data_IF_901094025367
#
_entry.id   IF_901094025367
#
_cell.length_a   1.000
_cell.length_b   1.000
_cell.length_c   1.000
_cell.angle_alpha   90.00
_cell.angle_beta   90.00
_cell.angle_gamma   90.00
#
_symmetry.space_group_name_H-M   'P 1'
#
loop_
_entity.id
_entity.type
_entity.pdbx_description
1 polymer ?
#
# COMPACT_ATOMS: atom_id res chain seq x y z
N UNK A 1 0.99 -43.48 5.35
CA UNK A 1 1.65 -42.16 4.55
C UNK A 1 0.67 -41.29 5.15
N UNK A 2 0.98 -40.52 5.29
CA UNK A 2 -0.02 -39.34 6.49
C UNK A 2 -0.52 -38.57 4.88
N UNK A 3 -1.65 -38.59 4.28
CA UNK A 3 -2.22 -37.77 3.61
C UNK A 3 -2.60 -36.32 4.16
N UNK A 4 -1.54 -35.59 3.85
CA UNK A 4 -1.43 -34.00 4.01
C UNK A 4 -1.82 -33.40 3.32
N UNK A 5 -3.04 -33.07 4.01
CA UNK A 5 -3.96 -31.86 3.08
C UNK A 5 -3.06 -30.84 2.58
N UNK A 6 -2.62 -30.58 1.09
CA UNK A 6 -1.84 -29.80 0.75
C UNK A 6 -2.08 -28.29 0.78
N UNK A 7 -2.03 -27.82 1.52
CA UNK A 7 -2.88 -25.93 1.33
C UNK A 7 -1.96 -25.45 0.15
N UNK A 8 -2.34 -24.88 -0.68
CA UNK A 8 -1.52 -23.66 -1.43
C UNK A 8 -0.75 -23.02 -1.08
N UNK A 9 0.64 -22.94 -1.22
CA UNK A 9 1.53 -21.99 -1.05
C UNK A 9 0.88 -20.60 -1.44
N UNK A 10 0.88 -19.77 0.03
CA UNK A 10 0.54 -17.63 -0.56
C UNK A 10 1.32 -17.84 -1.33
N UNK A 11 0.89 -16.18 -2.29
CA UNK A 11 1.40 -15.68 -3.21
C UNK A 11 2.78 -15.17 -3.17
N UNK A 12 3.77 -15.14 -3.85
CA UNK A 12 5.11 -14.89 -3.70
C UNK A 12 5.94 -16.01 -2.66
N UNK A 13 5.52 -17.34 -2.37
CA UNK A 13 5.93 -18.56 -1.66
C UNK A 13 5.72 -17.81 -0.04
N UNK A 14 5.71 -16.81 0.41
CA UNK A 14 5.33 -16.73 1.98
C UNK A 14 4.32 -15.69 1.81
N UNK A 15 3.56 -16.09 3.46
CA UNK A 15 2.63 -15.45 3.90
C UNK A 15 3.27 -14.23 4.60
N UNK A 16 3.20 -12.80 4.03
CA UNK A 16 3.37 -11.59 4.91
C UNK A 16 2.58 -11.50 5.74
N UNK A 17 3.34 -11.46 7.27
CA UNK A 17 2.46 -10.73 8.70
C UNK A 17 3.68 -9.77 8.97
N UNK A 18 2.79 -8.22 9.22
CA UNK A 18 3.29 -6.95 9.55
C UNK A 18 2.94 -6.71 10.60
N UNK A 19 1.81 -7.69 11.39
CA UNK A 19 1.68 -7.08 13.02
C UNK A 19 3.43 -6.69 13.89
N UNK A 20 2.83 -5.62 14.34
CA UNK A 20 4.49 -5.36 15.50
C UNK A 20 3.61 -4.65 17.26
N UNK A 21 4.61 -4.92 17.73
CA UNK A 21 4.66 -3.79 18.30
C UNK A 21 5.40 -2.93 19.02
N UNK A 22 5.98 -2.04 18.13
CA UNK A 22 6.56 -1.00 18.16
C UNK A 22 5.57 0.43 18.73
N UNK A 23 6.38 1.32 19.77
CA UNK A 23 5.71 2.04 20.43
C UNK A 23 5.67 3.65 18.88
N UNK A 24 4.42 3.50 18.48
CA UNK A 24 4.36 4.98 17.72
C UNK A 24 4.73 6.55 18.38
N UNK A 25 4.51 6.41 19.69
CA UNK A 25 4.57 7.58 20.13
C UNK A 25 5.76 8.22 19.93
N UNK A 26 5.54 10.21 19.86
CA UNK A 26 6.51 10.68 19.22
C UNK A 26 6.48 10.65 17.71
N UNK A 27 6.13 10.05 16.76
CA UNK A 27 6.08 9.81 15.25
C UNK A 27 5.23 11.03 14.79
N UNK A 28 5.70 12.04 13.76
CA UNK A 28 4.21 12.91 12.87
C UNK A 28 3.47 11.48 12.22
N UNK A 29 2.31 12.33 12.33
CA UNK A 29 1.28 11.28 11.72
C UNK A 29 0.62 11.88 9.89
N UNK A 30 0.18 11.20 9.41
CA UNK A 30 -0.96 11.18 7.97
C UNK A 30 -1.84 10.44 8.29
N UNK A 31 -3.04 11.21 7.92
CA UNK A 31 -4.32 10.43 8.18
C UNK A 31 -4.57 10.05 6.19
N UNK A 32 -5.00 8.86 6.66
CA UNK A 32 -5.54 7.79 4.81
C UNK A 32 -6.71 7.96 5.18
N UNK A 33 -7.58 7.69 4.30
CA UNK A 33 -8.90 7.24 3.83
C UNK A 33 -8.75 5.77 4.19
N UNK A 34 -10.25 5.71 4.08
CA UNK A 34 -10.75 4.03 4.64
C UNK A 34 -10.56 3.32 3.79
N UNK A 35 -10.27 2.91 2.85
CA UNK A 35 -9.86 2.78 1.80
C UNK A 35 -7.79 2.05 1.33
N UNK A 36 -7.27 3.06 2.01
CA UNK A 36 -6.24 2.87 2.43
C UNK A 36 -5.48 2.28 3.36
N UNK A 37 -6.82 2.56 4.55
CA UNK A 37 -6.61 1.66 6.01
C UNK A 37 -7.16 0.49 5.78
N UNK A 38 -7.91 0.00 4.71
CA UNK A 38 -8.27 -1.38 4.53
C UNK A 38 -7.12 -1.79 3.93
N UNK A 39 -6.49 -1.37 2.92
CA UNK A 39 -5.45 -1.38 2.05
C UNK A 39 -4.02 -1.80 2.96
N UNK A 40 -3.93 -1.22 4.08
CA UNK A 40 -2.55 -1.05 4.94
C UNK A 40 -2.86 -2.57 6.22
N UNK A 41 -4.03 -2.93 6.06
CA UNK A 41 -4.68 -4.18 6.75
C UNK A 41 -4.87 -5.34 6.09
N UNK A 42 -4.47 -5.15 5.35
CA UNK A 42 -4.57 -6.68 4.11
C UNK A 42 -3.33 -6.72 3.62
N UNK A 43 -2.34 -5.71 3.70
CA UNK A 43 -0.64 -6.07 3.82
C UNK A 43 -0.56 -6.83 5.03
N UNK A 44 -0.81 -6.33 5.90
CA UNK A 44 -0.19 -6.59 7.38
C UNK A 44 -1.15 -8.17 7.87
N UNK A 45 -1.91 -8.55 6.69
CA UNK A 45 -2.45 -9.77 7.34
C UNK A 45 -2.14 -10.96 6.23
N UNK A 46 -1.17 -10.03 5.31
CA UNK A 46 -0.44 -11.28 3.97
C UNK A 46 -1.78 -11.12 3.24
N UNK A 47 -2.87 -10.69 3.18
CA UNK A 47 -3.91 -10.68 1.56
C UNK A 47 -3.38 -10.41 0.54
N UNK A 48 -2.38 -9.44 0.82
CA UNK A 48 -1.54 -9.06 -0.42
C UNK A 48 -0.19 -9.68 -0.56
N UNK A 49 0.03 -10.19 0.15
CA UNK A 49 1.38 -10.85 0.20
C UNK A 49 1.59 -11.40 -1.66
N UNK A 50 2.94 -11.09 -1.84
CA UNK A 50 4.48 -11.01 -1.41
C UNK A 50 4.54 -9.10 -0.89
N UNK A 51 3.53 -8.59 -0.94
CA UNK A 51 3.49 -6.92 -0.37
C UNK A 51 3.78 -6.92 1.39
N UNK A 52 4.75 -6.43 1.52
CA UNK A 52 5.31 -6.20 2.55
C UNK A 52 4.87 -4.26 3.05
N UNK A 53 4.24 -3.56 2.30
CA UNK A 53 4.51 -2.30 2.38
C UNK A 53 3.62 -1.62 1.16
N UNK A 54 3.39 -0.50 0.72
CA UNK A 54 3.69 0.30 -0.37
C UNK A 54 4.69 0.32 -1.66
N UNK A 55 4.19 0.11 -2.97
CA UNK A 55 5.21 -0.26 -3.54
C UNK A 55 6.46 0.72 -3.95
N UNK A 56 7.91 0.38 -3.96
CA UNK A 56 8.86 0.95 -4.66
C UNK A 56 8.42 1.70 -5.72
N UNK A 57 9.29 2.61 -6.68
CA UNK A 57 9.45 3.56 -7.51
C UNK A 57 9.69 2.22 -8.68
N UNK A 58 10.26 1.55 -8.20
CA UNK A 58 10.65 0.30 -9.29
C UNK A 58 9.71 -0.69 -9.32
N UNK A 59 8.46 -1.24 -8.37
CA UNK A 59 7.85 -2.08 -8.64
C UNK A 59 6.31 -1.56 -8.70
N UNK A 60 6.18 0.06 -8.81
CA UNK A 60 5.23 0.68 -9.46
C UNK A 60 5.59 0.35 -10.62
N UNK A 61 6.54 0.57 -11.53
CA UNK A 61 6.50 0.92 -12.69
C UNK A 61 6.72 -0.10 -13.32
N UNK A 62 7.13 -1.38 -12.60
CA UNK A 62 6.90 -2.75 -13.58
C UNK A 62 5.65 -2.77 -13.28
N UNK A 63 4.79 -2.68 -12.03
CA UNK A 63 3.53 -3.15 -12.13
C UNK A 63 2.39 -2.44 -13.31
N UNK A 64 3.02 -1.34 -13.89
CA UNK A 64 2.13 -0.03 -14.59
C UNK A 64 2.24 -1.05 -15.77
N UNK A 65 4.11 -1.54 -16.43
CA UNK A 65 3.88 -1.61 -17.54
C UNK A 65 3.85 -3.15 -17.91
N UNK A 66 4.37 -4.52 -16.82
CA UNK A 66 3.82 -5.51 -17.35
C UNK A 66 3.15 -6.03 -16.46
N UNK A 67 2.56 -5.73 -15.15
CA UNK A 67 1.96 -6.53 -14.78
C UNK A 67 2.02 -7.07 -13.98
N UNK A 68 3.54 -6.94 -13.17
CA UNK A 68 4.20 -7.58 -12.48
C UNK A 68 5.27 -6.52 -11.44
N UNK A 69 5.44 -7.37 -10.04
CA UNK A 69 6.60 -6.93 -9.60
C UNK A 69 7.95 -6.46 -9.72
N UNK A 70 8.92 -6.15 -9.57
CA UNK A 70 10.64 -6.09 -9.95
C UNK A 70 11.65 -7.64 -10.32
N UNK A 71 10.94 -8.33 -8.96
CA UNK A 71 10.85 -9.77 -8.96
C UNK A 71 10.27 -10.30 -9.91
N UNK A 72 9.50 -10.52 -11.10
CA UNK A 72 8.60 -11.33 -11.81
C UNK A 72 7.64 -11.85 -11.46
N UNK A 73 7.49 -11.45 -9.57
CA UNK A 73 5.89 -11.98 -9.28
C UNK A 73 4.37 -11.09 -10.15
N UNK A 74 3.77 -11.79 -10.51
CA UNK A 74 2.08 -11.33 -11.32
C UNK A 74 1.86 -10.76 -10.17
N UNK A 75 1.40 -8.67 -10.51
CA UNK A 75 1.04 -8.01 -9.68
C UNK A 75 0.21 -6.86 -10.65
N UNK A 76 -1.15 -6.77 -10.47
CA UNK A 76 -1.81 -6.01 -11.55
C UNK A 76 -1.92 -4.60 -11.63
N UNK A 77 -2.51 -4.66 -10.28
CA UNK A 77 -2.79 -3.20 -9.11
C UNK A 77 -1.79 -2.82 -8.52
N UNK A 78 -1.36 -1.10 -8.57
CA UNK A 78 -0.39 -0.54 -7.97
C UNK A 78 -0.55 -0.64 -6.88
N UNK A 79 -0.08 -0.76 -5.10
CA UNK A 79 -0.72 -0.59 -3.93
C UNK A 79 -0.20 0.77 -3.74
N UNK A 80 -0.34 1.86 -3.11
CA UNK A 80 0.20 3.06 -3.31
C UNK A 80 -0.19 3.88 -2.34
N UNK A 81 0.64 4.77 -1.63
CA UNK A 81 0.18 6.43 -0.61
C UNK A 81 0.36 6.83 -1.28
N UNK A 82 -0.88 8.43 -1.62
CA UNK A 82 -0.52 9.18 -2.52
C UNK A 82 -0.46 10.44 -1.63
N UNK A 83 0.29 11.26 -1.45
CA UNK A 83 0.59 12.51 -0.69
C UNK A 83 0.47 13.95 -1.57
N UNK A 84 0.39 15.16 -1.03
CA UNK A 84 0.63 16.59 -1.28
C UNK A 84 1.74 16.80 -1.03
N UNK A 85 2.66 17.94 -2.06
CA UNK A 85 3.85 18.30 -1.89
C UNK A 85 4.25 18.46 -0.57
N UNK A 86 3.29 19.25 0.68
CA UNK A 86 4.17 19.50 1.74
C UNK A 86 3.90 18.46 2.70
N UNK A 87 3.25 17.49 2.52
CA UNK A 87 2.96 16.10 3.43
C UNK A 87 4.43 15.39 2.80
N UNK A 88 4.68 14.98 1.48
CA UNK A 88 5.82 14.79 0.74
C UNK A 88 7.42 15.46 1.42
N UNK A 89 7.71 16.73 1.22
CA UNK A 89 8.79 17.05 2.15
C UNK A 89 8.55 16.79 3.69
N UNK A 90 7.63 16.92 4.47
CA UNK A 90 7.53 16.61 5.29
C UNK A 90 8.10 14.99 6.23
N UNK A 91 7.61 14.29 5.49
CA UNK A 91 7.98 12.70 5.20
C UNK A 91 9.40 12.36 4.94
N UNK A 92 9.96 13.35 3.58
CA UNK A 92 11.44 12.74 3.51
C UNK A 92 12.39 13.61 5.01
N UNK A 93 12.10 14.19 5.11
CA UNK A 93 12.60 14.81 6.44
C UNK A 93 12.51 13.89 7.89
N UNK A 94 11.49 12.90 7.98
CA UNK A 94 11.04 12.56 9.24
C UNK A 94 10.83 10.67 9.20
N UNK A 95 10.94 10.28 8.13
CA UNK A 95 12.11 9.15 8.07
C UNK A 95 10.71 8.04 8.12
N UNK A 96 10.06 8.12 9.36
CA UNK A 96 8.94 7.27 9.97
C UNK A 96 7.90 7.81 9.80
N UNK A 97 6.31 7.44 10.06
CA UNK A 97 5.29 8.01 9.84
C UNK A 97 4.10 7.19 10.50
N UNK A 98 3.24 7.75 11.42
CA UNK A 98 2.23 7.01 11.64
C UNK A 98 0.49 7.29 10.74
N UNK A 99 0.43 6.34 10.40
CA UNK A 99 -1.11 6.18 9.77
C UNK A 99 -2.03 5.99 10.64
N UNK A 100 -2.48 6.98 10.04
CA UNK A 100 -3.88 7.18 10.85
C UNK A 100 -5.28 7.15 10.19
N UNK A 101 -6.31 6.34 10.75
CA UNK A 101 -7.89 5.74 10.17
C UNK A 101 -8.19 6.99 9.82
N UNK A 102 -9.78 7.17 9.66
CA UNK A 102 -10.53 8.07 9.45
C UNK A 102 -11.31 8.59 11.26
N UNK A 103 -10.91 7.55 11.61
CA UNK A 103 -11.49 7.21 13.39
C UNK A 103 -10.23 8.17 13.82
N UNK A 104 -8.68 8.29 13.58
CA UNK A 104 -8.40 9.16 14.09
C UNK A 104 -7.30 7.99 14.96
N UNK A 105 -7.00 7.17 14.64
CA UNK A 105 -6.51 5.73 15.33
C UNK A 105 -5.28 5.66 14.51
N UNK A 106 -4.06 5.51 15.06
CA UNK A 106 -2.91 4.98 14.06
C UNK A 106 -2.94 3.39 14.25
N UNK A 107 -3.22 3.51 13.07
CA UNK A 107 -2.93 2.02 12.72
C UNK A 107 -1.93 1.24 12.23
N UNK A 108 -0.86 1.70 11.96
CA UNK A 108 0.60 1.45 11.21
C UNK A 108 1.25 2.72 11.17
N UNK A 109 2.93 2.12 11.36
CA UNK A 109 3.80 3.09 11.17
C UNK A 109 3.84 2.61 9.47
N UNK A 110 4.80 3.66 8.81
CA UNK A 110 5.45 3.73 7.63
C UNK A 110 7.01 3.86 8.12
N UNK A 111 7.37 3.19 7.30
CA UNK A 111 9.39 3.23 7.37
C UNK A 111 9.44 3.62 5.76
N UNK A 112 9.55 5.05 5.89
CA UNK A 112 9.53 5.59 3.92
C UNK A 112 10.65 5.07 3.89
N UNK A 113 11.04 4.68 2.46
CA UNK A 113 12.19 4.09 1.53
C UNK A 113 12.31 5.18 0.63
N UNK A 114 10.65 5.53 -0.18
CA UNK A 114 11.47 6.37 -1.35
C UNK A 114 10.14 7.51 -1.24
N UNK A 115 9.98 8.58 -1.78
CA UNK A 115 9.06 9.65 -2.18
C UNK A 115 9.23 10.21 -3.70
N UNK A 116 8.50 9.36 -4.87
CA UNK A 116 8.66 9.66 -5.95
C UNK A 116 7.66 10.58 -6.93
N UNK A 117 7.54 10.84 -7.79
CA UNK A 117 6.43 11.56 -8.46
C UNK A 117 5.76 10.17 -9.56
N UNK A 118 4.87 10.22 -10.08
CA UNK A 118 4.64 8.90 -11.26
C UNK A 118 3.71 9.79 -12.35
N UNK A 119 3.70 9.27 -13.69
CA UNK A 119 2.52 10.07 -14.63
C UNK A 119 1.23 9.15 -14.52
N UNK A 120 0.22 9.67 -14.38
CA UNK A 120 -1.00 9.27 -14.25
C UNK A 120 -1.47 9.03 -15.38
N UNK A 121 -1.28 9.43 -16.70
CA UNK A 121 -1.86 9.25 -17.67
C UNK A 121 -1.20 7.87 -18.15
N UNK A 122 0.01 7.66 -18.29
CA UNK A 122 0.68 6.10 -18.43
C UNK A 122 -0.23 5.37 -17.34
N UNK A 123 -0.22 5.98 -16.09
CA UNK A 123 -0.33 5.00 -15.28
C UNK A 123 -1.84 4.08 -15.53
N UNK A 124 -2.92 4.63 -15.95
CA UNK A 124 -4.25 4.84 -16.23
C UNK A 124 -4.55 3.57 -17.64
N UNK A 125 -3.42 4.51 -18.62
CA UNK A 125 -3.39 3.49 -19.69
C UNK A 125 -2.68 2.00 -19.62
N UNK A 126 -1.65 1.79 -18.56
CA UNK A 126 -0.91 0.19 -18.29
C UNK A 126 -1.53 0.01 -17.47
N UNK A 127 -2.03 0.06 -16.16
CA UNK A 127 -3.39 -0.23 -15.58
C UNK A 127 -4.84 -0.64 -16.00
N UNK A 128 -5.52 0.31 -16.57
CA UNK A 128 -7.20 -0.28 -16.94
C UNK A 128 -7.06 -0.18 -18.56
N UNK A 129 -6.13 -0.18 -19.12
CA UNK A 129 -6.44 -0.34 -21.11
C UNK A 129 -6.95 1.51 -20.90
N UNK A 130 -7.60 1.84 -20.68
CA UNK A 130 -8.07 3.10 -21.25
C UNK A 130 -7.54 4.21 -20.50
N UNK A 131 -7.61 5.67 -20.98
CA UNK A 131 -7.94 6.52 -20.36
C UNK A 131 -9.09 7.75 -20.21
N UNK A 132 -10.43 7.20 -20.09
CA UNK A 132 -11.51 7.57 -19.90
C UNK A 132 -12.21 7.49 -18.76
N UNK A 133 -11.90 8.88 -18.21
CA UNK A 133 -12.35 9.28 -16.89
C UNK A 133 -13.84 9.06 -16.48
N UNK A 134 -14.55 7.90 -17.42
CA UNK A 134 -16.19 7.51 -17.15
C UNK A 134 -15.64 6.45 -16.63
N UNK A 135 -14.77 5.80 -16.43
CA UNK A 135 -14.08 4.24 -16.02
C UNK A 135 -13.25 4.67 -14.49
N UNK A 136 -14.27 4.27 -13.53
CA UNK A 136 -13.99 4.31 -11.50
C UNK A 136 -12.46 4.49 -11.39
N UNK A 137 -11.86 3.79 -12.07
CA UNK A 137 -10.53 3.28 -11.53
C UNK A 137 -9.47 4.82 -12.27
N UNK A 138 -9.94 5.18 -13.58
CA UNK A 138 -8.92 5.99 -14.23
C UNK A 138 -9.47 7.22 -13.40
N UNK A 139 -10.63 8.12 -12.79
CA UNK A 139 -11.05 8.99 -12.25
C UNK A 139 -10.59 9.22 -11.05
N UNK A 140 -10.37 7.93 -10.15
CA UNK A 140 -9.95 7.39 -8.63
C UNK A 140 -7.97 7.79 -8.81
N UNK A 141 -7.84 7.52 -10.05
CA UNK A 141 -6.06 7.25 -9.86
C UNK A 141 -5.85 8.96 -10.66
N UNK A 142 -6.34 9.43 -11.45
CA UNK A 142 -6.31 11.20 -12.15
C UNK A 142 -6.60 11.80 -10.70
N UNK A 143 -7.06 11.81 -9.64
CA UNK A 143 -7.54 12.80 -8.95
C UNK A 143 -6.78 12.36 -6.99
N UNK A 144 -5.87 11.45 -7.57
CA UNK A 144 -4.46 11.19 -6.79
C UNK A 144 -3.69 12.62 -6.77
N UNK A 145 -2.95 12.30 -5.55
CA UNK A 145 -1.81 13.67 -5.36
C UNK A 145 -0.93 13.15 -6.16
N UNK A 146 0.39 14.34 -6.39
CA UNK A 146 1.53 14.06 -7.16
C UNK A 146 2.53 13.16 -7.10
N UNK A 147 2.64 13.06 -5.81
CA UNK A 147 4.00 12.49 -4.78
C UNK A 147 2.91 10.91 -4.36
N UNK A 148 3.77 10.14 -4.49
CA UNK A 148 3.79 8.65 -3.99
C UNK A 148 4.65 8.48 -3.09
N UNK A 149 4.42 8.13 -2.01
CA UNK A 149 5.60 7.31 -0.70
C UNK A 149 5.52 5.70 -0.54
N UNK A 150 6.48 5.00 -0.85
CA UNK A 150 6.84 3.93 -0.52
C UNK A 150 7.80 3.50 0.69
N UNK A 151 7.25 2.22 1.48
CA UNK A 151 8.17 1.68 2.44
C UNK A 151 7.03 0.52 3.05
N UNK A 152 7.81 0.02 3.86
CA UNK A 152 7.35 -1.26 4.49
C UNK A 152 6.77 -0.46 5.54
N UNK A 153 5.18 -1.59 5.76
CA UNK A 153 4.75 -0.94 7.36
C UNK A 153 4.86 -1.82 8.50
N UNK A 154 4.38 -1.16 9.52
CA UNK A 154 4.31 -2.29 11.22
C UNK A 154 2.77 -1.68 11.18
N UNK A 155 2.13 -2.77 11.22
CA UNK A 155 0.97 -2.64 11.91
C UNK A 155 0.63 -2.82 13.16
N UNK A 156 0.34 -2.09 13.78
CA UNK A 156 0.68 -1.07 15.37
C UNK A 156 -0.90 -1.56 16.00
N UNK A 157 -2.21 -1.54 15.46
CA UNK A 157 -3.36 -1.27 16.06
C UNK A 157 -4.03 -1.73 15.27
N UNK A 158 -5.09 -2.67 15.42
CA UNK A 158 -6.26 -3.21 14.59
C UNK A 158 -7.60 -1.93 15.54
N UNK A 159 -8.55 -1.46 14.49
CA UNK A 159 -9.73 -1.00 14.80
C UNK A 159 -10.76 -2.06 15.76
N UNK A 160 -11.39 -1.48 16.39
CA UNK A 160 -12.41 -3.13 17.09
C UNK A 160 -13.39 -3.55 16.20
N UNK A 161 -13.62 -2.86 14.93
CA UNK A 161 -15.05 -3.52 14.36
C UNK A 161 -14.49 -2.29 13.16
N UNK A 162 -15.11 -3.11 11.89
CA UNK A 162 -15.20 -2.80 10.65
C UNK A 162 -16.38 -3.24 10.03
N UNK A 163 -16.78 -2.74 9.19
CA UNK A 163 -17.79 -3.18 8.30
C UNK A 163 -18.11 -4.63 7.78
N UNK A 164 -16.70 -4.86 7.77
CA UNK A 164 -16.44 -6.16 6.89
C UNK A 164 -15.58 -7.30 7.96
N UNK A 165 -15.78 -6.54 8.75
CA UNK A 165 -14.70 -7.95 9.75
C UNK A 165 -15.60 -7.47 11.41
N UNK A 166 -16.70 -7.89 11.49
CA UNK A 166 -17.11 -8.30 12.78
C UNK A 166 -16.93 -9.43 13.92
#
# INVERSE_FOLDING_TARGET
MSEGTAVSKPHGGNLVNRFSNIDPSGLSSISISADLANDVENIADGIFSPLEGFLSQQDFENVVEKGRLSNDVPWTIPIVLDVDESAASKIKDSGNVLLKNPDGLGVAVLNVEEVFTFDKEKTVKGVYGTTDNSHPGVAKTMAMNDFLVSGKIDYVKRPESTEIRK
#
